data_IF_051429474596
#
_entry.id   IF_051429474596
#
_cell.length_a   1.000
_cell.length_b   1.000
_cell.length_c   1.000
_cell.angle_alpha   90.00
_cell.angle_beta   90.00
_cell.angle_gamma   90.00
#
_symmetry.space_group_name_H-M   'P 1'
#
loop_
_entity.id
_entity.type
_entity.pdbx_description
1 polymer ?
#
# COMPACT_ATOMS: atom_id res chain seq x y z
N UNK A 1 67.06 14.10 3.02
CA UNK A 1 68.60 13.44 3.22
C UNK A 1 68.38 12.06 2.67
N UNK A 2 67.30 10.88 3.03
CA UNK A 2 67.77 9.89 2.73
C UNK A 2 67.38 9.90 0.86
N UNK A 3 66.69 10.50 0.11
CA UNK A 3 66.15 10.48 -1.39
C UNK A 3 67.57 11.26 -1.67
N UNK A 4 67.86 12.29 -1.56
CA UNK A 4 69.40 12.23 -2.16
C UNK A 4 70.58 11.55 -2.04
N UNK A 5 70.47 10.50 -1.41
CA UNK A 5 71.74 9.78 -0.67
C UNK A 5 71.32 8.33 -1.62
N UNK A 6 70.24 8.28 -1.92
CA UNK A 6 69.52 7.13 -2.67
C UNK A 6 69.71 7.70 -4.05
N UNK A 7 69.58 8.88 -4.22
CA UNK A 7 69.84 9.39 -6.09
C UNK A 7 70.89 9.67 -5.98
N UNK A 8 71.99 9.55 -5.39
CA UNK A 8 73.12 9.83 -5.74
C UNK A 8 74.00 8.03 -5.78
N UNK A 9 73.30 7.88 -4.92
CA UNK A 9 74.09 6.11 -5.59
C UNK A 9 73.66 5.22 -6.75
N UNK A 10 71.96 5.87 -7.41
CA UNK A 10 71.51 5.07 -8.25
C UNK A 10 72.40 5.88 -9.67
N UNK A 11 72.68 7.13 -9.66
CA UNK A 11 73.69 8.06 -10.50
C UNK A 11 75.11 7.50 -10.22
N UNK A 12 75.99 6.57 -9.54
CA UNK A 12 77.17 5.96 -9.56
C UNK A 12 76.89 4.81 -10.25
N UNK A 13 75.89 4.22 -9.01
CA UNK A 13 75.28 2.62 -10.15
C UNK A 13 75.22 2.70 -11.66
N UNK A 14 74.60 3.84 -11.65
CA UNK A 14 74.24 4.07 -13.48
C UNK A 14 75.11 4.39 -14.31
N UNK A 15 76.32 5.01 -13.57
CA UNK A 15 77.62 5.35 -14.09
C UNK A 15 78.88 3.93 -14.31
N UNK A 16 78.43 3.21 -13.14
CA UNK A 16 79.85 2.05 -12.88
C UNK A 16 78.77 1.28 -14.14
N UNK A 17 77.63 1.18 -14.51
CA UNK A 17 77.26 0.05 -15.26
C UNK A 17 76.65 0.74 -16.16
N UNK A 18 77.63 1.95 -16.82
CA UNK A 18 77.10 2.64 -17.90
C UNK A 18 78.14 2.21 -19.29
N UNK A 19 77.80 1.29 -20.15
CA UNK A 19 78.06 0.60 -21.46
C UNK A 19 78.58 1.53 -22.12
N UNK A 20 79.99 1.75 -22.45
CA UNK A 20 80.41 2.98 -23.35
C UNK A 20 80.74 2.03 -24.40
N UNK A 21 79.90 2.09 -25.38
CA UNK A 21 79.87 1.33 -26.61
C UNK A 21 80.39 1.86 -27.79
N UNK A 22 81.75 1.97 -28.19
CA UNK A 22 82.72 2.71 -28.95
C UNK A 22 82.34 2.41 -30.75
N UNK A 23 80.99 2.90 -31.14
CA UNK A 23 80.99 2.56 -32.54
C UNK A 23 81.84 3.47 -33.39
N UNK A 24 82.53 2.65 -34.00
CA UNK A 24 83.51 2.76 -34.97
C UNK A 24 83.13 2.61 -36.36
N UNK A 25 82.82 2.91 -37.73
CA UNK A 25 82.52 2.64 -38.82
C UNK A 25 83.90 2.26 -39.42
N UNK A 26 84.08 0.79 -39.47
CA UNK A 26 84.93 -0.22 -39.79
C UNK A 26 84.88 0.57 -41.49
N UNK A 27 83.77 0.15 -42.18
CA UNK A 27 83.74 0.50 -43.89
C UNK A 27 82.53 1.16 -43.75
N UNK A 28 81.83 1.50 -45.48
CA UNK A 28 81.09 1.73 -45.53
C UNK A 28 81.08 1.94 -47.60
N UNK A 29 80.22 1.49 -47.87
CA UNK A 29 79.96 1.48 -49.59
C UNK A 29 78.91 2.73 -49.85
N UNK A 30 79.02 3.21 -50.77
CA UNK A 30 78.71 4.97 -51.18
C UNK A 30 78.10 4.08 -52.61
N UNK A 31 76.47 3.60 -52.35
CA UNK A 31 75.99 3.91 -54.11
C UNK A 31 75.67 5.05 -54.61
N UNK A 32 75.88 5.38 -55.43
CA UNK A 32 75.15 6.77 -55.77
C UNK A 32 74.49 5.94 -57.29
N UNK A 33 72.85 6.46 -57.03
CA UNK A 33 71.72 6.07 -57.95
C UNK A 33 71.33 7.00 -58.31
N UNK A 34 71.86 7.49 -59.39
CA UNK A 34 70.95 8.83 -60.31
C UNK A 34 69.28 8.63 -60.15
N UNK A 35 68.82 9.50 -59.50
CA UNK A 35 67.14 9.89 -59.67
C UNK A 35 67.02 11.35 -60.20
N UNK A 36 65.91 10.68 -61.38
CA UNK A 36 65.36 12.26 -61.48
C UNK A 36 64.61 12.58 -60.89
N UNK A 37 64.17 13.78 -60.83
CA UNK A 37 63.07 14.12 -59.88
C UNK A 37 62.35 15.44 -60.71
N UNK A 38 61.12 14.55 -60.63
CA UNK A 38 60.04 15.94 -61.04
C UNK A 38 58.89 16.38 -60.24
N UNK A 39 58.90 17.62 -60.08
CA UNK A 39 57.83 18.00 -59.81
C UNK A 39 56.89 18.30 -60.11
N UNK A 40 55.98 17.72 -60.22
CA UNK A 40 54.18 18.06 -60.60
C UNK A 40 53.48 18.79 -59.46
N UNK A 41 52.50 19.76 -59.88
CA UNK A 41 51.55 20.53 -59.64
C UNK A 41 50.21 20.12 -59.75
N UNK A 42 49.70 19.07 -59.42
CA UNK A 42 48.21 18.78 -59.00
C UNK A 42 46.89 19.36 -58.72
N UNK A 43 46.22 19.68 -59.52
CA UNK A 43 44.51 20.14 -59.24
C UNK A 43 43.79 19.75 -59.93
N UNK A 44 42.89 19.64 -59.03
CA UNK A 44 41.25 19.67 -58.92
C UNK A 44 40.25 20.64 -59.27
N UNK A 45 40.80 21.67 -59.95
CA UNK A 45 40.37 23.47 -59.87
C UNK A 45 39.69 23.94 -58.85
N UNK A 46 39.88 23.15 -57.77
CA UNK A 46 39.53 24.00 -56.17
C UNK A 46 40.86 23.98 -55.04
N UNK A 47 41.54 23.14 -55.28
CA UNK A 47 43.11 22.64 -54.47
C UNK A 47 44.12 22.36 -55.76
N UNK A 48 45.94 23.23 -55.16
CA UNK A 48 46.84 22.64 -55.94
C UNK A 48 48.11 22.33 -54.88
N UNK A 49 48.38 21.01 -55.11
CA UNK A 49 48.81 20.34 -54.72
C UNK A 49 49.93 19.97 -55.46
N UNK A 50 51.69 20.40 -54.85
CA UNK A 50 53.19 20.21 -55.50
C UNK A 50 53.36 18.79 -55.22
N UNK A 51 53.29 17.69 -55.70
CA UNK A 51 54.21 16.10 -55.62
C UNK A 51 55.05 16.30 -55.87
N UNK A 52 55.90 15.51 -55.58
CA UNK A 52 57.03 15.23 -56.28
C UNK A 52 57.27 13.08 -56.85
N UNK A 53 57.70 13.00 -57.41
CA UNK A 53 57.92 12.14 -58.25
C UNK A 53 59.53 11.93 -58.60
N UNK A 54 59.84 10.69 -58.43
CA UNK A 54 61.24 10.13 -58.50
C UNK A 54 60.95 9.11 -59.45
N UNK A 55 61.74 9.39 -60.18
CA UNK A 55 62.52 7.82 -60.94
C UNK A 55 63.79 6.94 -60.75
N UNK A 56 64.22 6.08 -60.38
CA UNK A 56 65.51 5.69 -60.57
C UNK A 56 65.99 5.31 -62.25
N UNK A 57 66.99 5.95 -62.30
CA UNK A 57 67.37 5.77 -64.25
C UNK A 57 67.93 4.89 -64.14
N UNK A 58 68.39 3.79 -63.70
CA UNK A 58 69.24 2.65 -64.10
C UNK A 58 67.44 1.62 -64.20
N UNK A 59 66.88 1.23 -62.84
CA UNK A 59 65.64 0.44 -62.89
C UNK A 59 64.53 0.52 -63.70
N UNK A 60 64.43 2.15 -64.14
CA UNK A 60 63.38 2.94 -64.40
C UNK A 60 62.12 2.98 -63.81
N UNK A 61 62.19 2.45 -62.60
CA UNK A 61 61.01 2.36 -61.50
C UNK A 61 61.25 3.62 -61.08
N UNK A 62 59.59 3.91 -61.13
CA UNK A 62 59.07 5.33 -60.90
C UNK A 62 58.39 5.36 -59.05
N UNK A 63 58.98 6.10 -58.41
CA UNK A 63 58.48 5.88 -56.85
C UNK A 63 57.46 7.33 -57.10
N UNK A 64 56.24 6.57 -56.64
CA UNK A 64 55.21 7.12 -56.89
C UNK A 64 54.45 7.88 -55.35
N UNK A 65 53.64 9.19 -55.32
CA UNK A 65 53.31 9.51 -54.14
C UNK A 65 52.98 8.67 -53.50
N UNK A 66 53.24 8.99 -52.16
CA UNK A 66 52.22 7.74 -51.08
C UNK A 66 51.12 8.74 -50.50
N UNK A 67 49.80 7.96 -50.19
CA UNK A 67 48.33 8.37 -49.67
C UNK A 67 48.89 8.51 -47.74
N UNK A 68 48.81 10.24 -47.91
CA UNK A 68 48.82 11.00 -46.70
C UNK A 68 48.04 10.02 -45.92
N UNK A 69 46.68 9.21 -45.74
CA UNK A 69 46.19 8.58 -44.76
C UNK A 69 46.97 7.01 -44.85
N UNK A 70 46.87 6.32 -45.68
CA UNK A 70 47.39 5.03 -45.79
C UNK A 70 48.99 4.53 -46.01
N UNK A 71 49.74 5.20 -46.21
CA UNK A 71 51.28 5.47 -47.14
C UNK A 71 51.16 5.04 -47.88
N UNK A 72 50.38 3.81 -48.57
CA UNK A 72 51.07 3.45 -49.73
C UNK A 72 50.90 3.80 -51.06
N UNK A 73 51.96 3.32 -51.78
CA UNK A 73 52.06 4.01 -53.21
C UNK A 73 50.42 4.11 -53.91
N UNK A 74 50.30 5.15 -54.65
CA UNK A 74 49.24 5.80 -55.57
C UNK A 74 48.89 5.36 -56.62
N UNK A 75 48.14 4.67 -57.20
CA UNK A 75 47.80 4.70 -58.49
C UNK A 75 47.05 5.30 -58.73
N UNK A 76 45.55 6.01 -58.53
CA UNK A 76 44.51 6.62 -58.38
C UNK A 76 44.75 7.95 -57.39
N UNK A 77 44.28 8.43 -57.78
CA UNK A 77 44.86 9.75 -56.96
C UNK A 77 43.39 10.64 -56.72
N UNK A 78 43.21 11.45 -55.58
CA UNK A 78 42.73 12.44 -55.10
C UNK A 78 42.62 13.24 -54.23
N UNK A 79 42.44 14.53 -54.42
CA UNK A 79 42.98 15.33 -53.58
C UNK A 79 41.45 15.68 -52.68
N UNK A 80 42.09 15.62 -51.22
CA UNK A 80 40.90 16.41 -49.88
C UNK A 80 40.66 17.92 -50.22
N UNK A 81 39.81 18.04 -49.81
CA UNK A 81 39.40 19.53 -49.54
C UNK A 81 40.28 20.27 -48.93
N UNK A 82 41.32 19.21 -48.14
CA UNK A 82 42.30 19.78 -47.25
C UNK A 82 44.03 19.85 -48.02
N UNK A 83 43.83 19.54 -49.21
CA UNK A 83 44.71 19.40 -50.13
C UNK A 83 45.89 18.38 -49.86
N UNK A 84 45.09 17.22 -49.28
CA UNK A 84 45.57 15.62 -49.14
C UNK A 84 45.62 14.99 -50.62
N UNK A 85 46.84 14.23 -50.54
CA UNK A 85 46.73 13.42 -52.28
C UNK A 85 46.59 12.06 -51.35
N UNK A 86 45.16 11.82 -52.07
CA UNK A 86 44.81 10.14 -51.20
C UNK A 86 44.76 9.26 -52.06
N UNK A 87 44.64 7.52 -51.96
CA UNK A 87 44.44 6.66 -52.72
C UNK A 87 42.63 6.51 -52.68
N UNK A 88 42.05 5.60 -54.11
CA UNK A 88 40.49 5.69 -53.99
C UNK A 88 39.96 4.75 -52.41
N UNK A 89 40.53 4.02 -51.71
CA UNK A 89 40.14 3.50 -50.74
C UNK A 89 40.31 4.80 -49.29
N UNK A 90 40.83 5.69 -49.43
CA UNK A 90 40.91 6.68 -48.21
C UNK A 90 39.66 7.72 -48.52
N UNK A 91 38.95 7.57 -49.41
CA UNK A 91 37.98 8.44 -49.88
C UNK A 91 36.92 8.27 -49.00
N UNK A 92 36.40 9.51 -48.21
CA UNK A 92 35.03 9.92 -47.63
C UNK A 92 34.85 10.85 -48.07
N UNK A 93 33.14 10.76 -48.43
CA UNK A 93 32.25 11.68 -48.68
C UNK A 93 31.32 12.12 -47.96
N UNK A 94 31.21 13.70 -48.06
CA UNK A 94 30.25 14.45 -46.78
C UNK A 94 29.15 14.23 -47.60
N UNK A 95 27.91 13.74 -46.89
CA UNK A 95 26.48 13.95 -47.81
C UNK A 95 25.84 15.45 -47.97
N UNK A 96 26.67 16.31 -47.03
CA UNK A 96 25.83 17.78 -47.12
C UNK A 96 26.20 18.32 -48.26
N UNK A 97 27.65 18.76 -48.42
CA UNK A 97 28.74 19.33 -49.50
C UNK A 97 28.94 18.38 -50.34
N UNK A 98 29.05 17.38 -50.23
CA UNK A 98 29.75 16.56 -51.41
C UNK A 98 30.83 16.27 -51.60
N UNK A 99 31.96 17.34 -50.62
CA UNK A 99 33.69 17.63 -50.99
C UNK A 99 33.98 15.83 -50.26
N UNK A 100 35.09 15.74 -50.56
CA UNK A 100 35.76 14.39 -50.67
C UNK A 100 36.83 14.82 -49.48
N UNK A 101 36.64 14.18 -48.58
CA UNK A 101 37.91 14.37 -47.19
C UNK A 101 38.47 12.64 -47.18
N UNK A 102 39.96 12.47 -47.03
CA UNK A 102 40.69 11.69 -46.50
C UNK A 102 40.23 10.73 -45.02
N UNK A 103 40.16 9.71 -44.84
CA UNK A 103 40.19 9.45 -43.79
C UNK A 103 40.48 10.10 -42.27
N UNK A 104 41.74 10.44 -42.29
CA UNK A 104 42.59 11.43 -41.58
C UNK A 104 42.10 12.58 -41.20
N UNK A 105 41.30 13.16 -41.79
CA UNK A 105 40.37 14.59 -41.97
C UNK A 105 39.18 14.07 -41.30
N UNK A 106 38.59 12.92 -42.25
CA UNK A 106 37.54 12.42 -41.36
C UNK A 106 36.09 12.82 -41.47
N UNK A 107 35.18 12.17 -41.78
CA UNK A 107 33.73 12.23 -41.62
C UNK A 107 33.22 11.74 -40.26
N UNK A 108 31.99 12.21 -39.74
CA UNK A 108 31.66 11.53 -38.80
C UNK A 108 29.46 11.52 -39.26
N UNK A 109 29.45 10.12 -38.85
CA UNK A 109 27.80 9.49 -38.88
C UNK A 109 26.74 10.47 -38.14
N UNK A 110 26.02 10.93 -38.22
CA UNK A 110 24.65 11.38 -37.72
C UNK A 110 24.04 10.85 -36.67
N UNK A 111 24.20 10.61 -35.60
CA UNK A 111 23.13 9.95 -34.55
C UNK A 111 21.78 9.81 -34.66
N UNK A 112 21.53 10.41 -36.09
CA UNK A 112 19.84 10.83 -36.36
C UNK A 112 19.28 10.25 -37.58
N UNK A 113 20.39 10.46 -38.79
CA UNK A 113 20.18 9.80 -40.16
C UNK A 113 21.49 9.31 -40.49
N UNK A 114 22.42 8.85 -39.73
CA UNK A 114 23.28 8.15 -40.01
C UNK A 114 24.14 8.68 -41.45
N UNK A 115 23.73 9.85 -41.94
CA UNK A 115 24.25 10.36 -43.05
C UNK A 115 25.63 11.02 -42.61
N UNK A 116 27.22 10.97 -43.09
CA UNK A 116 28.41 11.37 -43.15
C UNK A 116 28.61 12.80 -42.96
N UNK A 117 29.47 13.68 -42.14
CA UNK A 117 29.63 15.01 -42.14
C UNK A 117 30.76 15.16 -42.13
N UNK A 118 31.15 16.26 -42.79
CA UNK A 118 32.79 16.93 -42.62
C UNK A 118 32.40 17.60 -41.09
N UNK A 119 33.39 18.45 -40.70
CA UNK A 119 33.21 19.18 -39.44
C UNK A 119 32.81 20.37 -39.43
N UNK A 120 32.81 20.97 -40.92
CA UNK A 120 32.13 22.51 -41.36
C UNK A 120 30.57 22.22 -41.08
N UNK A 121 30.11 20.76 -41.92
CA UNK A 121 28.46 20.68 -42.29
C UNK A 121 28.06 19.92 -41.34
N UNK A 122 28.79 19.82 -39.80
CA UNK A 122 27.96 19.27 -38.36
C UNK A 122 28.71 19.52 -37.18
N UNK A 123 27.67 19.64 -36.32
CA UNK A 123 28.38 20.35 -35.05
C UNK A 123 28.11 19.19 -33.94
N UNK A 124 29.65 18.96 -33.28
CA UNK A 124 29.57 18.18 -31.86
C UNK A 124 28.55 18.25 -31.12
N UNK A 125 27.44 17.23 -30.94
CA UNK A 125 26.76 17.73 -29.76
C UNK A 125 27.32 17.48 -28.14
N UNK A 126 26.89 18.96 -27.18
CA UNK A 126 27.47 18.92 -25.91
C UNK A 126 26.81 17.53 -25.22
N UNK A 127 25.96 16.84 -25.65
CA UNK A 127 25.10 15.83 -24.57
C UNK A 127 26.46 14.51 -24.92
N UNK A 128 26.13 13.70 -26.14
CA UNK A 128 26.51 12.55 -26.69
C UNK A 128 28.15 12.78 -27.16
N UNK A 129 28.70 13.64 -27.63
CA UNK A 129 30.20 14.06 -28.15
C UNK A 129 29.74 13.89 -29.74
N UNK A 130 28.90 12.95 -30.37
CA UNK A 130 29.13 12.93 -31.58
C UNK A 130 28.74 14.32 -32.55
N UNK A 131 28.79 13.87 -33.93
CA UNK A 131 28.30 15.18 -34.81
C UNK A 131 27.29 14.54 -35.43
N UNK A 132 26.11 15.92 -35.30
CA UNK A 132 25.07 15.68 -35.78
C UNK A 132 25.17 16.74 -36.94
N UNK A 133 24.67 16.56 -38.35
CA UNK A 133 24.14 17.43 -39.33
C UNK A 133 23.48 18.88 -38.52
N UNK A 134 23.46 20.08 -39.76
CA UNK A 134 22.91 21.26 -39.44
C UNK A 134 21.55 20.71 -39.14
N UNK A 135 20.75 19.56 -40.16
CA UNK A 135 19.35 19.78 -39.59
C UNK A 135 18.61 18.97 -38.65
N UNK A 136 19.94 18.02 -37.41
CA UNK A 136 19.31 17.11 -36.77
C UNK A 136 19.90 17.67 -35.02
N UNK A 137 20.43 18.99 -35.34
CA UNK A 137 21.02 19.69 -33.93
C UNK A 137 20.91 21.44 -33.65
N UNK A 138 20.36 21.70 -32.50
CA UNK A 138 19.70 22.33 -32.30
C UNK A 138 20.24 23.35 -31.11
N UNK A 139 20.10 24.81 -31.11
CA UNK A 139 20.80 25.17 -29.35
C UNK A 139 19.73 25.21 -28.63
N UNK A 140 19.98 24.83 -27.55
CA UNK A 140 18.68 24.62 -26.77
C UNK A 140 18.79 25.64 -25.74
N UNK A 141 17.50 26.21 -25.24
CA UNK A 141 17.52 27.53 -25.20
C UNK A 141 17.33 27.81 -23.58
N UNK A 142 17.46 26.95 -22.49
CA UNK A 142 17.67 26.55 -21.05
C UNK A 142 19.47 26.54 -20.88
N UNK A 143 20.31 26.10 -21.50
CA UNK A 143 22.05 26.00 -21.01
C UNK A 143 22.27 26.99 -22.44
N UNK A 144 21.61 27.06 -23.47
CA UNK A 144 22.48 27.65 -24.74
C UNK A 144 23.39 26.69 -25.51
N UNK A 145 23.67 25.40 -25.08
CA UNK A 145 24.61 24.31 -25.61
C UNK A 145 23.84 24.06 -26.63
N UNK A 146 24.38 23.55 -28.17
CA UNK A 146 24.34 22.48 -29.36
C UNK A 146 24.27 21.66 -29.12
N UNK A 147 22.92 20.89 -29.10
CA UNK A 147 22.66 19.58 -28.72
C UNK A 147 22.03 18.71 -29.96
N UNK A 148 22.26 17.38 -30.43
CA UNK A 148 21.14 16.86 -31.57
C UNK A 148 20.17 16.45 -30.76
N UNK A 149 19.30 16.38 -31.90
CA UNK A 149 17.57 16.30 -31.56
C UNK A 149 17.60 14.57 -30.91
N UNK A 150 18.68 14.02 -31.13
CA UNK A 150 18.06 12.58 -29.94
C UNK A 150 18.58 12.40 -29.07
N UNK A 151 19.11 13.84 -28.53
CA UNK A 151 19.92 14.42 -26.80
C UNK A 151 18.47 15.08 -26.44
N UNK A 152 17.62 15.70 -27.22
CA UNK A 152 16.75 16.66 -27.39
C UNK A 152 14.99 16.31 -27.24
N UNK A 153 14.51 16.63 -26.83
CA UNK A 153 12.79 16.52 -26.76
C UNK A 153 12.04 17.65 -26.84
N UNK A 154 10.65 17.21 -27.09
CA UNK A 154 9.53 18.56 -27.03
C UNK A 154 9.23 18.51 -25.79
N UNK A 155 8.59 19.87 -25.16
CA UNK A 155 7.95 19.70 -24.55
C UNK A 155 6.28 19.74 -24.79
N UNK A 156 5.87 18.43 -24.08
CA UNK A 156 4.26 18.60 -24.98
C UNK A 156 3.56 19.78 -24.43
N UNK A 157 3.98 20.63 -23.70
CA UNK A 157 3.00 21.88 -23.55
C UNK A 157 2.75 22.84 -24.27
N UNK A 158 4.48 23.54 -24.50
CA UNK A 158 4.47 24.74 -25.18
C UNK A 158 5.47 24.27 -26.45
N UNK A 159 5.45 23.37 -26.67
CA UNK A 159 6.50 22.81 -28.26
C UNK A 159 7.62 22.62 -28.23
N UNK A 160 8.12 23.64 -27.40
CA UNK A 160 9.58 24.19 -27.34
C UNK A 160 10.54 23.22 -27.00
N UNK A 161 11.84 22.63 -27.75
CA UNK A 161 12.63 21.63 -28.02
C UNK A 161 13.35 22.01 -26.55
N UNK A 162 14.29 21.15 -25.96
CA UNK A 162 15.30 21.37 -25.17
C UNK A 162 16.13 20.30 -24.58
N UNK A 163 17.48 20.26 -24.31
CA UNK A 163 17.70 18.91 -23.84
C UNK A 163 16.87 18.07 -22.91
N UNK A 164 16.96 16.79 -22.87
CA UNK A 164 16.08 15.88 -21.94
C UNK A 164 16.50 16.03 -20.66
N UNK A 165 17.73 16.38 -20.19
CA UNK A 165 17.78 17.08 -19.12
C UNK A 165 16.97 18.01 -18.52
N UNK A 166 16.47 19.10 -19.06
CA UNK A 166 15.72 20.22 -18.50
C UNK A 166 14.57 20.06 -18.61
N UNK A 167 14.01 18.96 -19.24
CA UNK A 167 12.73 18.24 -19.37
C UNK A 167 12.49 17.30 -18.11
N UNK A 168 11.07 17.51 -17.58
CA UNK A 168 10.67 16.39 -16.44
C UNK A 168 9.66 15.76 -17.34
N UNK A 169 8.87 14.53 -16.68
CA UNK A 169 7.69 13.65 -17.06
C UNK A 169 6.78 14.56 -16.54
N UNK A 170 5.97 14.58 -17.31
CA UNK A 170 4.24 14.77 -16.57
C UNK A 170 3.54 13.73 -16.62
N UNK A 171 3.30 13.79 -15.10
CA UNK A 171 2.70 12.58 -14.53
C UNK A 171 1.18 12.67 -14.98
N UNK A 172 0.15 13.41 -15.53
CA UNK A 172 -0.90 13.27 -15.69
C UNK A 172 -1.39 12.79 -17.19
N UNK A 173 -0.34 13.69 -17.98
CA UNK A 173 -0.67 12.91 -19.42
C UNK A 173 0.29 11.84 -19.56
N UNK A 174 1.36 11.18 -18.77
CA UNK A 174 1.95 9.90 -19.15
C UNK A 174 1.47 8.66 -18.96
N UNK A 175 0.07 8.46 -18.73
CA UNK A 175 -0.47 7.27 -18.39
C UNK A 175 -0.53 6.80 -20.01
N UNK A 176 -0.01 5.13 -19.45
CA UNK A 176 -0.68 4.60 -20.41
C UNK A 176 1.08 3.61 -21.77
N UNK A 177 2.20 4.34 -21.15
CA UNK A 177 3.23 3.80 -21.68
C UNK A 177 4.16 4.72 -22.36
N UNK A 178 3.42 6.08 -22.93
CA UNK A 178 4.08 6.92 -23.56
C UNK A 178 4.73 7.82 -22.23
N UNK A 179 5.94 8.17 -21.83
CA UNK A 179 6.58 9.17 -21.22
C UNK A 179 6.66 10.49 -21.84
N UNK A 180 5.51 11.45 -21.62
CA UNK A 180 5.53 12.62 -22.06
C UNK A 180 6.35 13.67 -21.42
N UNK A 181 6.60 14.54 -21.85
CA UNK A 181 7.86 15.52 -21.50
C UNK A 181 7.58 16.71 -20.88
N UNK A 182 7.65 17.71 -19.76
CA UNK A 182 7.42 18.76 -19.74
C UNK A 182 8.46 19.95 -19.72
N UNK A 183 8.73 21.01 -19.84
CA UNK A 183 9.69 21.97 -19.60
C UNK A 183 9.47 22.47 -18.04
N UNK A 184 10.38 23.02 -17.47
CA UNK A 184 11.03 23.81 -16.40
C UNK A 184 9.65 24.68 -16.24
N UNK A 185 9.43 25.68 -17.16
CA UNK A 185 8.14 26.67 -17.39
C UNK A 185 6.64 26.61 -16.99
N UNK A 186 6.39 25.09 -17.92
CA UNK A 186 5.46 24.59 -17.74
C UNK A 186 4.85 23.52 -16.52
N UNK A 187 6.22 22.99 -16.14
CA UNK A 187 5.85 21.83 -14.55
C UNK A 187 5.30 22.81 -13.89
N UNK A 188 4.36 22.58 -13.40
CA UNK A 188 4.05 22.96 -11.57
C UNK A 188 3.81 21.09 -11.21
N UNK A 189 4.08 21.76 -9.66
CA UNK A 189 4.47 20.80 -8.61
C UNK A 189 2.78 20.77 -8.20
N UNK A 190 2.73 19.51 -8.39
CA UNK A 190 1.58 18.97 -7.26
C UNK A 190 1.03 19.05 -6.39
N UNK A 191 0.61 19.51 -4.88
CA UNK A 191 1.05 19.80 -3.34
C UNK A 191 0.29 18.12 -3.06
N UNK A 192 -0.62 17.67 -3.58
CA UNK A 192 -1.03 16.56 -3.55
C UNK A 192 -0.32 15.06 -3.59
N UNK A 193 0.12 14.87 -4.54
CA UNK A 193 1.04 13.91 -5.23
C UNK A 193 2.65 13.91 -5.09
N UNK A 194 2.87 15.40 -4.98
CA UNK A 194 4.34 15.70 -5.11
C UNK A 194 4.74 15.42 -6.42
N UNK A 195 4.04 15.54 -7.67
CA UNK A 195 4.57 15.34 -9.10
C UNK A 195 4.62 16.86 -9.49
N UNK A 196 5.18 16.22 -10.91
CA UNK A 196 5.04 18.38 -11.98
C UNK A 196 3.88 17.18 -13.10
N UNK A 197 3.61 18.43 -13.66
CA UNK A 197 2.16 18.21 -14.45
C UNK A 197 2.20 19.63 -14.97
N UNK A 198 1.89 19.81 -16.31
CA UNK A 198 1.29 21.03 -16.82
C UNK A 198 -0.27 21.16 -17.06
N UNK A 199 -0.91 19.82 -16.77
CA UNK A 199 -2.44 20.01 -16.64
C UNK A 199 -2.61 19.85 -14.84
N UNK A 200 -2.69 21.64 -14.24
CA UNK A 200 -3.07 21.76 -13.76
C UNK A 200 -4.77 22.54 -13.54
N UNK A 201 -5.56 22.43 -12.16
CA UNK A 201 -6.46 23.29 -11.97
C UNK A 201 -6.55 23.37 -10.59
N UNK A 202 -7.86 24.03 -9.63
CA UNK A 202 -8.35 24.81 -8.56
C UNK A 202 -8.74 24.07 -7.67
N UNK A 203 -8.58 23.67 -6.54
CA UNK A 203 -9.66 23.08 -5.35
C UNK A 203 -10.34 24.37 -5.08
N UNK A 204 -11.74 23.80 -5.32
CA UNK A 204 -12.69 24.99 -5.24
C UNK A 204 -13.16 25.25 -3.93
N UNK A 205 -12.56 24.82 -2.39
CA UNK A 205 -12.71 24.76 -1.30
C UNK A 205 -11.65 25.90 -0.90
N UNK A 206 -10.29 25.70 -1.27
CA UNK A 206 -9.29 26.37 -0.93
C UNK A 206 -8.36 26.98 -2.00
N UNK A 207 -9.01 27.17 -2.92
CA UNK A 207 -7.83 27.81 -4.10
C UNK A 207 -6.59 27.76 -4.36
N UNK A 208 -6.21 26.44 -3.68
CA UNK A 208 -4.69 25.90 -4.14
C UNK A 208 -4.93 25.14 -5.36
N UNK A 209 -4.25 24.68 -5.91
CA UNK A 209 -3.55 24.38 -7.35
C UNK A 209 -2.97 22.85 -7.05
N UNK A 210 -3.78 21.79 -7.82
CA UNK A 210 -3.46 20.46 -8.02
C UNK A 210 -3.38 20.16 -9.54
N UNK A 211 -2.80 18.59 -9.58
CA UNK A 211 -3.24 18.33 -10.81
C UNK A 211 -4.09 17.98 -10.95
N UNK A 212 -4.62 17.94 -12.11
CA UNK A 212 -6.16 17.20 -12.33
C UNK A 212 -6.83 15.75 -12.12
N UNK A 213 -5.36 14.67 -11.85
CA UNK A 213 -5.49 13.46 -11.70
C UNK A 213 -5.66 13.50 -9.80
N UNK A 214 -5.04 14.64 -9.35
CA UNK A 214 -5.33 14.56 -7.85
C UNK A 214 -6.78 15.32 -7.46
N UNK A 215 -7.54 16.36 -8.43
CA UNK A 215 -8.98 16.22 -8.05
C UNK A 215 -9.82 15.59 -8.41
N UNK A 216 -10.78 15.43 -7.03
CA UNK A 216 -12.09 14.72 -7.42
C UNK A 216 -13.31 15.87 -6.95
N UNK A 217 -14.74 15.09 -7.41
CA UNK A 217 -15.84 16.14 -7.57
C UNK A 217 -16.64 15.08 -6.44
N UNK A 218 -16.92 16.30 -5.60
CA UNK A 218 -17.92 16.21 -4.20
C UNK A 218 -19.01 15.55 -4.91
N UNK A 219 -19.47 14.13 -4.45
CA UNK A 219 -20.83 13.92 -4.64
C UNK A 219 -22.08 14.75 -4.55
N UNK A 220 -21.68 15.37 -3.40
CA UNK A 220 -23.12 15.81 -3.03
C UNK A 220 -23.25 17.56 -3.65
N UNK A 221 -22.32 18.07 -3.38
CA UNK A 221 -22.35 19.23 -4.14
C UNK A 221 -21.68 20.00 -5.95
N UNK A 222 -21.48 18.68 -6.27
CA UNK A 222 -20.30 18.99 -7.61
C UNK A 222 -18.61 19.46 -7.24
N UNK A 223 -18.60 19.76 -6.52
CA UNK A 223 -17.66 20.76 -6.28
C UNK A 223 -16.52 20.24 -6.67
N UNK A 224 -15.25 20.69 -7.43
CA UNK A 224 -13.76 19.54 -7.02
C UNK A 224 -12.83 20.12 -5.79
N UNK A 225 -12.20 19.38 -5.32
CA UNK A 225 -11.82 20.02 -4.37
C UNK A 225 -10.39 18.60 -4.26
N UNK A 226 -9.59 18.64 -3.52
CA UNK A 226 -8.26 18.40 -3.71
C UNK A 226 -7.78 18.06 -2.47
N UNK A 227 -6.85 17.05 -2.40
CA UNK A 227 -6.33 16.41 -1.33
C UNK A 227 -5.84 16.97 -0.10
N UNK A 228 -6.72 16.72 1.47
CA UNK A 228 -6.86 17.51 2.53
C UNK A 228 -8.19 18.24 2.70
N UNK A 229 -8.89 18.18 1.86
CA UNK A 229 -10.31 19.36 1.60
C UNK A 229 -11.45 18.58 1.46
N UNK A 230 -11.08 16.97 1.28
CA UNK A 230 -12.12 16.02 1.35
C UNK A 230 -12.09 14.54 1.87
N UNK A 231 -13.23 14.15 2.48
CA UNK A 231 -13.07 12.83 3.20
C UNK A 231 -13.84 11.62 1.99
N UNK A 232 -13.35 10.50 2.01
CA UNK A 232 -14.10 9.35 1.52
C UNK A 232 -14.71 8.27 2.47
N UNK A 233 -16.27 8.18 2.05
CA UNK A 233 -17.27 7.53 2.14
C UNK A 233 -17.60 6.47 1.29
N UNK A 234 -17.46 5.01 1.30
CA UNK A 234 -17.69 3.96 0.24
C UNK A 234 -17.36 4.53 -1.17
N UNK A 235 -15.99 4.51 -0.63
CA UNK A 235 -15.38 5.21 -2.27
C UNK A 235 -15.44 6.27 -2.69
N UNK A 236 -16.57 6.85 -2.26
CA UNK A 236 -17.03 7.83 -3.12
C UNK A 236 -16.62 9.39 -2.22
N UNK A 237 -16.34 9.85 -2.64
CA UNK A 237 -15.32 12.05 -2.06
C UNK A 237 -16.51 12.83 -1.57
N UNK A 238 -16.41 13.03 -0.94
CA UNK A 238 -17.29 14.46 -0.37
C UNK A 238 -16.43 15.47 0.27
N UNK A 239 -16.31 16.46 0.11
CA UNK A 239 -15.65 17.36 0.62
C UNK A 239 -16.48 18.24 1.99
N UNK A 240 -15.42 18.66 2.78
CA UNK A 240 -15.78 19.18 4.41
C UNK A 240 -16.66 20.04 4.95
N UNK A 241 -17.05 20.95 3.54
CA UNK A 241 -18.27 21.61 3.61
C UNK A 241 -19.31 20.87 3.95
N UNK A 242 -19.49 19.95 3.19
CA UNK A 242 -20.96 19.09 2.84
C UNK A 242 -20.82 18.04 4.31
N UNK A 243 -19.97 17.72 5.03
CA UNK A 243 -19.94 17.04 6.35
C UNK A 243 -20.38 17.38 7.51
N UNK A 244 -20.64 16.55 7.92
CA UNK A 244 -21.16 17.29 9.68
C UNK A 244 -20.21 16.78 10.59
N UNK A 245 -19.52 17.53 11.86
CA UNK A 245 -18.60 16.93 12.80
C UNK A 245 -19.34 16.56 13.55
N UNK A 246 -19.27 15.25 13.86
CA UNK A 246 -20.52 14.04 14.92
C UNK A 246 -19.33 15.07 16.13
N UNK A 247 -20.65 15.17 16.68
CA UNK A 247 -20.20 15.91 18.30
C UNK A 247 -20.05 14.82 19.24
N UNK A 248 -20.26 13.55 19.01
CA UNK A 248 -20.21 12.07 19.94
C UNK A 248 -18.07 12.02 19.94
N UNK A 249 -17.95 12.16 18.29
CA UNK A 249 -16.59 11.56 18.27
C UNK A 249 -15.76 12.62 17.63
N UNK A 250 -16.04 13.47 16.99
CA UNK A 250 -15.58 15.13 16.43
C UNK A 250 -14.94 14.15 14.90
N UNK A 251 -15.51 13.11 14.77
CA UNK A 251 -14.92 12.73 13.10
C UNK A 251 -16.15 12.87 12.30
N UNK A 252 -15.98 13.64 11.25
CA UNK A 252 -16.85 13.53 9.86
C UNK A 252 -17.18 12.60 9.58
N UNK A 253 -19.08 13.11 8.98
CA UNK A 253 -19.83 12.16 9.15
C UNK A 253 -21.26 12.59 7.95
N UNK A 254 -21.45 11.77 7.23
CA UNK A 254 -22.71 12.29 6.11
C UNK A 254 -23.42 13.15 6.16
N UNK A 255 -24.12 12.44 7.58
CA UNK A 255 -25.23 12.93 8.36
C UNK A 255 -25.10 12.17 9.69
N UNK A 256 -26.14 13.36 10.32
CA UNK A 256 -26.63 13.05 11.71
C UNK A 256 -27.55 12.71 12.18
N UNK A 257 -28.17 12.29 13.27
CA UNK A 257 -29.01 11.38 13.66
C UNK A 257 -29.17 12.16 15.13
N UNK A 258 -30.23 12.39 15.99
CA UNK A 258 -30.59 12.69 17.42
C UNK A 258 -30.75 12.03 17.91
N UNK A 259 -30.07 11.92 19.32
CA UNK A 259 -30.56 10.71 20.22
C UNK A 259 -31.58 10.66 21.28
N UNK A 260 -32.82 9.64 20.86
CA UNK A 260 -33.96 9.91 21.63
C UNK A 260 -34.10 10.92 23.15
N UNK A 261 -32.95 10.36 24.03
CA UNK A 261 -32.84 10.56 25.20
C UNK A 261 -32.21 12.12 25.59
N UNK A 262 -31.19 12.43 24.84
CA UNK A 262 -30.47 13.64 25.07
C UNK A 262 -30.75 14.54 23.91
N UNK A 263 -30.86 14.13 23.18
CA UNK A 263 -31.42 15.59 21.71
C UNK A 263 -30.06 15.71 20.67
N UNK A 264 -28.74 14.97 21.47
CA UNK A 264 -27.68 15.11 21.04
C UNK A 264 -27.70 14.00 19.17
N UNK A 265 -26.92 15.05 18.50
CA UNK A 265 -26.60 14.77 17.50
C UNK A 265 -25.33 13.34 17.52
N UNK A 266 -25.15 12.02 16.17
CA UNK A 266 -24.40 11.07 16.43
C UNK A 266 -24.52 10.84 15.18
N UNK A 267 -23.65 10.53 14.88
CA UNK A 267 -22.95 9.55 13.33
C UNK A 267 -23.30 8.09 12.95
N UNK A 268 -23.71 7.56 11.96
CA UNK A 268 -23.95 5.71 11.55
C UNK A 268 -23.15 5.16 12.70
N UNK A 269 -22.05 5.56 13.02
CA UNK A 269 -21.24 4.50 13.82
C UNK A 269 -21.17 4.76 15.38
N UNK A 270 -21.34 6.21 15.94
CA UNK A 270 -21.95 6.42 17.26
C UNK A 270 -23.09 5.80 17.50
N UNK A 271 -24.15 5.72 16.97
CA UNK A 271 -25.82 5.18 17.20
C UNK A 271 -25.72 3.91 17.29
N UNK A 272 -26.51 3.40 18.18
CA UNK A 272 -26.04 1.65 18.52
C UNK A 272 -27.81 1.78 18.97
N UNK A 273 -28.08 0.48 18.17
CA UNK A 273 -29.89 0.18 18.58
C UNK A 273 -29.26 -0.73 19.17
N UNK A 274 -30.69 -0.40 20.46
CA UNK A 274 -31.00 -1.12 21.82
C UNK A 274 -31.25 -2.89 21.20
N UNK A 275 -30.94 -3.73 21.28
CA UNK A 275 -32.03 -5.14 21.61
C UNK A 275 -32.97 -4.90 22.13
N UNK A 276 -33.69 -4.37 23.09
CA UNK A 276 -34.70 -4.69 23.93
C UNK A 276 -36.04 -3.59 23.29
N UNK A 277 -35.61 -2.28 23.18
CA UNK A 277 -36.70 -1.41 22.72
C UNK A 277 -36.72 -1.18 21.03
N UNK A 278 -35.62 -1.41 20.37
CA UNK A 278 -35.06 -1.44 18.64
C UNK A 278 -35.13 -0.14 18.41
N UNK A 279 -34.62 0.80 19.32
CA UNK A 279 -34.55 2.16 19.23
C UNK A 279 -33.17 2.39 18.79
N UNK A 280 -32.03 3.29 18.12
CA UNK A 280 -31.07 3.65 18.24
C UNK A 280 -30.53 5.27 19.24
N UNK A 281 -29.55 4.51 19.82
CA UNK A 281 -29.07 5.79 20.82
C UNK A 281 -27.99 6.29 20.54
N UNK A 282 -27.37 7.21 20.93
CA UNK A 282 -25.97 7.21 20.90
C UNK A 282 -25.04 6.75 22.19
N UNK A 283 -23.79 6.94 21.38
CA UNK A 283 -22.79 6.26 22.41
C UNK A 283 -22.96 6.15 23.59
N UNK A 284 -23.54 7.50 24.40
CA UNK A 284 -23.47 7.80 25.94
C UNK A 284 -24.38 7.22 26.69
N UNK A 285 -25.68 6.82 25.87
CA UNK A 285 -26.93 6.24 26.01
C UNK A 285 -27.62 4.67 25.76
N UNK A 286 -25.95 4.24 25.67
CA UNK A 286 -25.72 2.69 24.69
C UNK A 286 -24.81 1.60 25.96
N UNK A 287 -24.91 0.50 26.10
CA UNK A 287 -24.12 -0.34 26.76
C UNK A 287 -24.17 -1.34 25.73
N UNK A 288 -22.60 -1.75 25.49
CA UNK A 288 -22.67 -2.81 24.85
C UNK A 288 -22.05 -4.50 25.93
N UNK A 289 -22.65 -5.42 25.94
CA UNK A 289 -22.37 -6.19 26.80
C UNK A 289 -21.14 -7.67 26.05
N UNK A 290 -20.48 -7.01 25.75
CA UNK A 290 -19.19 -8.36 25.14
C UNK A 290 -19.33 -9.78 25.21
N UNK A 291 -19.96 -9.98 26.49
CA UNK A 291 -20.37 -11.31 26.66
C UNK A 291 -21.24 -11.74 25.68
N UNK A 292 -21.99 -11.31 25.54
CA UNK A 292 -23.56 -11.56 24.80
C UNK A 292 -24.12 -10.78 23.65
N UNK A 293 -22.93 -10.50 22.71
CA UNK A 293 -23.11 -9.25 21.66
C UNK A 293 -24.21 -8.65 21.75
N UNK A 294 -25.12 -8.20 22.86
CA UNK A 294 -26.16 -7.59 22.92
C UNK A 294 -25.99 -5.68 23.77
N UNK A 295 -26.27 -5.03 22.55
CA UNK A 295 -26.58 -3.21 23.29
C UNK A 295 -27.70 -3.23 24.03
N UNK A 296 -27.84 -2.39 24.59
CA UNK A 296 -28.82 -2.21 25.61
C UNK A 296 -29.02 -0.57 25.61
N UNK A 297 -29.81 -0.28 25.75
CA UNK A 297 -29.62 1.47 25.95
C UNK A 297 -30.06 1.58 27.43
N UNK A 298 -29.65 2.85 28.32
CA UNK A 298 -29.27 3.26 29.67
C UNK A 298 -30.92 3.22 30.04
N UNK A 299 -31.97 3.25 29.29
CA UNK A 299 -33.23 3.17 30.01
C UNK A 299 -33.91 1.90 29.96
N UNK A 300 -33.27 0.89 29.76
CA UNK A 300 -33.82 -0.41 29.44
C UNK A 300 -32.43 -1.75 30.17
N UNK A 301 -31.66 -0.50 30.80
CA UNK A 301 -30.10 -1.46 31.21
C UNK A 301 -30.90 -1.87 32.56
N UNK A 302 -30.62 -3.32 33.24
CA UNK A 302 -31.07 -3.92 34.49
C UNK A 302 -29.77 -3.98 35.65
N UNK A 303 -30.25 -3.62 36.60
CA UNK A 303 -29.22 -3.62 37.36
C UNK A 303 -29.02 -4.93 38.64
N UNK A 304 -27.94 -5.24 39.18
CA UNK A 304 -28.15 -6.06 40.12
C UNK A 304 -28.57 -5.49 41.07
N UNK A 305 -29.61 -6.35 41.98
CA UNK A 305 -30.00 -5.12 43.09
C UNK A 305 -29.49 -5.68 44.54
N UNK A 306 -28.60 -6.75 44.57
CA UNK A 306 -27.93 -6.67 45.35
C UNK A 306 -26.47 -5.79 45.45
N UNK A 307 -25.92 -5.67 44.53
CA UNK A 307 -24.82 -4.84 43.82
C UNK A 307 -24.59 -3.43 43.12
N UNK A 308 -25.67 -3.69 42.26
CA UNK A 308 -25.84 -2.50 41.01
C UNK A 308 -25.16 -2.39 40.42
N UNK A 309 -24.28 -3.74 40.02
CA UNK A 309 -23.46 -3.74 38.87
C UNK A 309 -24.49 -3.99 37.43
N UNK A 310 -24.20 -3.08 36.22
CA UNK A 310 -24.87 -3.49 35.36
C UNK A 310 -25.30 -4.98 34.56
N UNK A 311 -26.48 -5.10 34.22
CA UNK A 311 -26.59 -6.56 33.84
C UNK A 311 -27.04 -6.66 32.46
N UNK A 312 -27.28 -7.11 31.52
CA UNK A 312 -27.90 -7.31 30.24
C UNK A 312 -29.34 -7.87 30.35
N UNK A 313 -30.38 -7.16 30.67
CA UNK A 313 -31.92 -7.68 30.87
C UNK A 313 -32.40 -8.84 30.20
N UNK A 314 -31.63 -8.86 28.93
CA UNK A 314 -31.85 -10.17 28.02
C UNK A 314 -31.24 -11.68 28.32
N UNK A 315 -29.99 -11.56 28.93
CA UNK A 315 -29.26 -12.39 29.56
C UNK A 315 -29.42 -13.13 31.14
N UNK A 316 -30.16 -12.02 32.07
CA UNK A 316 -30.47 -11.69 32.92
C UNK A 316 -31.56 -11.96 33.50
N UNK A 317 -32.02 -13.78 33.97
CA UNK A 317 -33.67 -13.47 34.22
C UNK A 317 -34.01 -12.96 35.69
N UNK A 318 -35.14 -12.40 35.57
CA UNK A 318 -35.28 -11.81 37.35
C UNK A 318 -35.81 -13.05 38.22
N UNK A 319 -35.51 -12.42 39.41
CA UNK A 319 -35.64 -13.76 40.48
C UNK A 319 -37.25 -13.92 40.56
N UNK A 320 -37.48 -15.29 40.67
CA UNK A 320 -38.62 -15.34 40.79
C UNK A 320 -39.85 -15.22 42.28
N UNK A 321 -39.07 -14.76 43.06
CA UNK A 321 -39.68 -14.71 44.41
C UNK A 321 -39.61 -13.13 44.66
N UNK A 322 -38.52 -12.27 44.27
CA UNK A 322 -38.65 -10.87 44.50
C UNK A 322 -38.60 -9.66 43.48
N UNK A 323 -38.50 -10.45 41.99
CA UNK A 323 -39.01 -9.42 40.91
C UNK A 323 -37.62 -9.28 40.44
N UNK A 324 -36.24 -8.84 41.15
CA UNK A 324 -35.27 -8.08 40.72
C UNK A 324 -34.59 -8.65 39.73
N UNK A 325 -32.98 -8.13 39.46
CA UNK A 325 -32.29 -8.82 38.56
C UNK A 325 -30.87 -9.11 39.65
N UNK A 326 -30.24 -9.67 39.46
CA UNK A 326 -29.26 -10.03 39.82
C UNK A 326 -27.76 -11.01 39.04
N UNK A 327 -26.74 -10.41 39.72
CA UNK A 327 -25.53 -10.83 38.53
C UNK A 327 -25.15 -12.69 39.35
N UNK A 328 -24.71 -13.24 38.46
CA UNK A 328 -24.24 -14.71 38.64
C UNK A 328 -23.72 -14.48 39.86
N UNK A 329 -23.31 -13.79 40.95
CA UNK A 329 -22.42 -13.84 41.80
C UNK A 329 -23.28 -13.63 43.11
N UNK A 330 -24.72 -13.05 42.82
CA UNK A 330 -25.67 -12.97 43.83
C UNK A 330 -26.77 -13.77 44.07
N UNK A 331 -26.32 -14.69 43.25
CA UNK A 331 -27.23 -16.11 42.38
C UNK A 331 -27.05 -17.28 43.73
N UNK A 332 -28.17 -17.99 43.92
CA UNK A 332 -28.17 -19.47 44.37
C UNK A 332 -29.33 -20.38 44.15
N UNK A 333 -28.60 -21.29 44.47
CA UNK A 333 -29.35 -22.48 44.03
C UNK A 333 -30.46 -23.31 45.14
N UNK A 334 -31.20 -23.16 45.32
CA UNK A 334 -32.43 -23.94 46.08
C UNK A 334 -31.99 -25.48 46.39
N UNK A 335 -31.34 -25.87 47.43
CA UNK A 335 -31.45 -27.36 47.65
C UNK A 335 -32.57 -28.51 47.48
N UNK A 336 -33.18 -28.15 47.10
CA UNK A 336 -34.88 -28.38 47.32
C UNK A 336 -35.20 -28.94 45.59
N UNK A 337 -35.90 -27.50 45.37
CA UNK A 337 -36.58 -27.23 44.10
C UNK A 337 -35.38 -27.11 43.13
N UNK A 338 -34.05 -27.08 43.31
CA UNK A 338 -32.92 -27.04 42.50
C UNK A 338 -32.88 -25.73 41.32
N UNK A 339 -33.97 -24.87 41.54
CA UNK A 339 -33.81 -23.36 40.80
C UNK A 339 -33.48 -22.81 41.01
N UNK A 340 -32.89 -21.41 40.33
CA UNK A 340 -31.96 -20.42 40.56
C UNK A 340 -32.67 -19.13 40.83
N UNK A 341 -32.29 -18.54 42.17
CA UNK A 341 -32.90 -17.42 42.73
C UNK A 341 -31.63 -16.73 43.54
N UNK A 342 -32.17 -15.29 43.72
CA UNK A 342 -30.92 -14.25 44.30
C UNK A 342 -30.52 -15.17 45.86
N UNK A 343 -29.47 -14.73 46.67
CA UNK A 343 -28.96 -15.46 47.59
C UNK A 343 -29.94 -14.81 49.03
N UNK A 344 -30.64 -13.72 48.58
CA UNK A 344 -31.40 -13.10 50.37
C UNK A 344 -32.76 -13.93 50.07
N UNK A 345 -33.45 -14.35 48.96
CA UNK A 345 -34.52 -15.68 48.44
C UNK A 345 -33.96 -17.02 48.97
N UNK A 346 -32.82 -17.22 49.28
CA UNK A 346 -32.12 -18.55 49.71
C UNK A 346 -32.13 -18.24 51.48
N UNK A 347 -32.43 -19.08 52.36
CA UNK A 347 -32.03 -18.89 53.53
C UNK A 347 -30.85 -19.78 53.87
N UNK A 348 -30.20 -19.13 54.85
CA UNK A 348 -29.18 -20.22 55.29
C UNK A 348 -29.28 -21.50 54.95
N UNK A 349 -30.32 -21.96 55.47
CA UNK A 349 -30.22 -23.88 55.02
C UNK A 349 -30.29 -24.14 53.55
N UNK A 350 -30.24 -23.32 52.75
CA UNK A 350 -30.03 -23.81 50.99
C UNK A 350 -31.13 -23.78 50.64
N UNK A 351 -32.50 -23.35 51.36
CA UNK A 351 -33.84 -23.44 50.70
C UNK A 351 -34.30 -21.78 50.30
N UNK A 352 -35.16 -21.82 49.19
CA UNK A 352 -35.80 -20.57 48.37
C UNK A 352 -37.37 -20.46 49.41
N UNK A 353 -37.04 -19.31 49.53
CA UNK A 353 -38.44 -18.76 50.89
C UNK A 353 -39.77 -19.80 50.02
N UNK A 354 -39.85 -19.90 49.08
CA UNK A 354 -41.28 -20.58 48.48
C UNK A 354 -41.16 -22.14 49.20
N UNK A 355 -39.91 -22.61 49.10
CA UNK A 355 -39.75 -23.94 49.63
C UNK A 355 -39.60 -24.02 51.31
N UNK A 356 -39.04 -23.20 51.78
CA UNK A 356 -39.10 -22.92 53.17
C UNK A 356 -40.67 -22.72 53.56
N UNK A 357 -41.43 -22.13 53.16
CA UNK A 357 -42.70 -21.38 53.86
C UNK A 357 -43.58 -22.81 53.70
N UNK A 358 -43.54 -23.40 52.67
CA UNK A 358 -44.58 -24.68 52.31
C UNK A 358 -44.84 -25.91 53.62
N UNK A 359 -43.48 -25.76 54.54
CA UNK A 359 -44.02 -26.62 55.95
C UNK A 359 -44.81 -26.17 57.03
N UNK A 360 -44.62 -24.88 56.40
CA UNK A 360 -44.89 -23.93 57.59
C UNK A 360 -46.62 -23.58 57.47
N UNK A 361 -47.26 -23.40 56.16
CA UNK A 361 -48.61 -23.22 55.70
C UNK A 361 -49.29 -24.21 55.39
N UNK A 362 -48.29 -25.96 54.64
CA UNK A 362 -49.37 -27.18 54.75
C UNK A 362 -50.83 -26.84 54.25
N UNK A 363 -51.19 -26.04 52.67
CA UNK A 363 -52.13 -26.24 52.13
C UNK A 363 -52.29 -27.72 51.57
N UNK A 364 -53.15 -28.44 51.66
CA UNK A 364 -53.14 -30.07 51.51
C UNK A 364 -53.53 -29.68 50.04
N UNK A 365 -53.25 -30.71 49.25
CA UNK A 365 -53.39 -30.54 47.77
C UNK A 365 -53.60 -31.84 46.81
N UNK A 366 -54.07 -32.33 46.60
CA UNK A 366 -54.69 -33.30 45.43
C UNK A 366 -54.18 -33.39 44.13
N UNK A 367 -52.72 -33.63 43.71
CA UNK A 367 -52.08 -33.98 42.98
C UNK A 367 -52.90 -34.72 41.65
N UNK A 368 -53.71 -35.91 42.05
CA UNK A 368 -54.22 -36.81 41.18
C UNK A 368 -55.08 -36.32 40.17
N UNK A 369 -55.29 -34.88 40.19
CA UNK A 369 -56.52 -34.05 39.13
C UNK A 369 -55.66 -33.31 38.08
N UNK A 370 -54.34 -33.49 38.36
CA UNK A 370 -53.24 -32.17 37.42
C UNK A 370 -52.79 -33.21 36.14
N UNK A 371 -52.92 -32.21 35.81
CA UNK A 371 -52.56 -32.78 33.46
C UNK A 371 -51.17 -33.90 33.57
N UNK A 372 -50.40 -33.50 34.62
CA UNK A 372 -48.98 -34.62 34.48
C UNK A 372 -49.38 -35.48 35.09
N UNK A 373 -50.21 -36.12 36.44
CA UNK A 373 -49.95 -36.48 37.31
C UNK A 373 -50.15 -38.27 36.45
N UNK A 374 -50.71 -38.46 35.47
CA UNK A 374 -50.53 -39.54 34.84
C UNK A 374 -49.35 -39.95 34.52
N UNK A 375 -48.36 -39.21 34.67
CA UNK A 375 -46.85 -38.99 34.31
C UNK A 375 -45.94 -40.41 34.76
N UNK A 376 -45.40 -41.31 34.31
CA UNK A 376 -44.75 -42.56 35.03
C UNK A 376 -43.38 -41.70 35.23
N UNK A 377 -43.42 -40.78 35.82
CA UNK A 377 -42.06 -40.06 36.63
C UNK A 377 -42.88 -39.98 37.94
N UNK A 378 -44.09 -39.38 38.08
CA UNK A 378 -44.67 -38.44 39.11
C UNK A 378 -45.73 -39.59 39.53
N UNK A 379 -46.77 -40.67 38.68
CA UNK A 379 -47.89 -41.54 39.11
C UNK A 379 -47.13 -42.34 40.13
N UNK A 380 -46.35 -42.86 40.77
CA UNK A 380 -45.54 -43.88 41.85
C UNK A 380 -45.83 -43.13 43.02
N UNK A 381 -45.52 -41.57 42.97
CA UNK A 381 -45.50 -40.70 44.26
C UNK A 381 -46.84 -40.02 44.68
N UNK A 382 -47.82 -40.08 43.62
CA UNK A 382 -48.75 -39.65 44.24
C UNK A 382 -49.63 -39.93 45.24
N UNK A 383 -50.22 -41.19 44.72
CA UNK A 383 -50.78 -41.91 46.06
C UNK A 383 -49.85 -42.30 47.34
N UNK A 384 -48.75 -42.04 47.38
CA UNK A 384 -47.84 -42.45 48.60
C UNK A 384 -47.82 -41.64 49.71
N UNK A 385 -47.73 -40.53 48.98
CA UNK A 385 -47.24 -39.09 49.93
C UNK A 385 -48.77 -38.44 49.68
N UNK A 386 -48.79 -38.01 51.73
CA UNK A 386 -49.25 -36.63 51.78
C UNK A 386 -48.68 -35.20 50.77
N UNK A 387 -49.50 -34.39 49.72
CA UNK A 387 -48.98 -33.64 49.34
C UNK A 387 -49.33 -32.23 49.94
N UNK A 388 -48.46 -30.52 50.48
CA UNK A 388 -48.23 -30.01 50.33
C UNK A 388 -47.62 -29.01 48.84
N UNK A 389 -48.06 -27.41 48.89
CA UNK A 389 -47.76 -26.77 46.85
C UNK A 389 -47.07 -25.31 48.03
N UNK A 390 -46.23 -24.59 47.56
CA UNK A 390 -46.15 -23.41 47.35
C UNK A 390 -45.38 -22.93 45.83
N UNK A 391 -46.08 -21.56 45.76
CA UNK A 391 -45.86 -21.32 44.23
C UNK A 391 -45.39 -20.03 44.18
N UNK A 392 -44.26 -19.82 42.88
CA UNK A 392 -43.79 -18.34 42.76
C UNK A 392 -43.93 -18.50 41.54
N UNK A 393 -43.13 -17.14 40.41
CA UNK A 393 -43.67 -16.84 39.30
C UNK A 393 -42.79 -17.29 38.37
N UNK A 394 -41.94 -18.42 38.56
CA UNK A 394 -41.18 -19.05 37.43
C UNK A 394 -41.67 -20.66 37.86
N UNK A 395 -42.08 -20.85 39.24
CA UNK A 395 -42.19 -22.16 39.51
C UNK A 395 -43.12 -22.95 40.58
N UNK A 396 -43.97 -23.73 40.65
CA UNK A 396 -44.78 -24.71 41.82
C UNK A 396 -44.12 -25.74 42.31
N UNK A 397 -43.98 -25.40 43.26
CA UNK A 397 -42.80 -26.76 44.39
C UNK A 397 -44.11 -27.36 44.94
N UNK A 398 -44.36 -28.43 44.70
CA UNK A 398 -45.00 -29.99 45.91
C UNK A 398 -44.14 -30.40 46.56
N UNK A 399 -44.48 -30.61 47.97
CA UNK A 399 -43.66 -31.10 48.89
C UNK A 399 -44.48 -32.26 49.55
N UNK A 400 -44.53 -33.48 49.50
CA UNK A 400 -44.75 -35.00 49.60
C UNK A 400 -44.26 -35.39 50.91
N UNK A 401 -45.31 -35.81 52.11
CA UNK A 401 -44.82 -36.45 53.46
C UNK A 401 -45.32 -37.69 53.30
N UNK A 402 -44.97 -38.77 53.37
CA UNK A 402 -45.66 -39.96 53.41
C UNK A 402 -45.18 -40.51 55.21
N UNK A 403 -46.16 -41.79 55.85
CA UNK A 403 -46.21 -41.77 57.01
C UNK A 403 -45.18 -42.06 58.05
N UNK A 404 -43.92 -42.50 56.78
CA UNK A 404 -42.62 -43.32 57.76
C UNK A 404 -41.93 -41.84 57.87
N UNK A 405 -42.26 -40.74 57.52
CA UNK A 405 -41.51 -39.49 57.16
C UNK A 405 -40.38 -39.36 56.39
N UNK A 406 -41.03 -40.19 55.10
CA UNK A 406 -39.59 -39.82 54.36
C UNK A 406 -40.41 -38.83 53.26
N UNK A 407 -39.81 -37.65 52.56
CA UNK A 407 -40.21 -36.34 51.66
C UNK A 407 -39.99 -36.81 50.19
N UNK A 408 -40.71 -35.93 49.62
CA UNK A 408 -40.61 -36.44 47.99
C UNK A 408 -41.02 -35.13 47.58
N UNK A 409 -40.20 -34.44 46.05
CA UNK A 409 -40.57 -33.61 45.81
C UNK A 409 -40.90 -33.56 44.08
N UNK A 410 -41.88 -32.62 44.06
CA UNK A 410 -41.82 -32.28 42.57
C UNK A 410 -41.99 -30.68 42.35
N UNK A 411 -41.68 -30.06 41.27
CA UNK A 411 -41.21 -28.95 40.64
C UNK A 411 -41.85 -28.66 39.54
N UNK A 412 -43.21 -27.73 39.25
CA UNK A 412 -43.75 -28.06 37.77
C UNK A 412 -42.94 -26.56 37.57
N UNK A 413 -42.52 -25.92 36.38
CA UNK A 413 -42.40 -24.80 36.08
C UNK A 413 -43.33 -24.39 34.75
N UNK A 414 -44.10 -23.42 34.85
CA UNK A 414 -45.00 -22.37 33.78
C UNK A 414 -44.32 -22.35 32.56
N UNK A 415 -44.86 -23.15 31.25
CA UNK A 415 -44.40 -22.11 29.97
C UNK A 415 -45.99 -22.08 28.85
N UNK A 416 -46.01 -21.24 27.84
CA UNK A 416 -47.02 -21.11 27.41
C UNK A 416 -48.00 -22.46 27.25
N UNK A 417 -47.75 -23.55 27.08
CA UNK A 417 -48.50 -24.92 27.02
C UNK A 417 -49.12 -25.15 28.09
N UNK A 418 -48.42 -24.75 28.90
CA UNK A 418 -48.78 -25.40 31.03
C UNK A 418 -48.26 -25.65 32.11
N UNK A 419 -48.72 -26.43 33.05
CA UNK A 419 -47.47 -27.15 34.16
C UNK A 419 -46.53 -28.20 33.00
N UNK A 420 -45.20 -27.69 33.39
CA UNK A 420 -44.84 -28.98 32.64
C UNK A 420 -43.49 -29.46 34.42
N UNK A 421 -43.25 -31.04 34.28
CA UNK A 421 -42.40 -31.16 35.48
C UNK A 421 -41.19 -31.12 34.97
N UNK A 422 -40.40 -29.81 35.87
CA UNK A 422 -39.23 -29.70 36.08
C UNK A 422 -38.09 -30.44 36.94
N UNK A 423 -38.55 -30.71 38.01
CA UNK A 423 -37.81 -31.81 38.85
C UNK A 423 -38.66 -32.75 39.72
N UNK A 424 -38.20 -33.80 39.83
CA UNK A 424 -38.18 -34.89 40.30
C UNK A 424 -38.13 -35.35 41.35
N UNK A 425 -37.94 -35.51 42.84
CA UNK A 425 -37.01 -36.22 44.28
C UNK A 425 -38.05 -37.01 44.58
N UNK A 426 -37.53 -38.32 44.90
CA UNK A 426 -38.28 -39.59 46.01
C UNK A 426 -37.71 -40.93 46.04
N UNK A 427 -37.72 -41.47 46.67
CA UNK A 427 -37.52 -43.00 47.08
C UNK A 427 -38.10 -43.92 45.79
N UNK A 428 -37.40 -44.02 44.89
CA UNK A 428 -38.35 -45.06 43.95
C UNK A 428 -38.75 -44.06 42.53
N UNK A 429 -38.03 -42.81 42.31
CA UNK A 429 -37.97 -42.30 40.84
C UNK A 429 -37.09 -42.33 39.87
N UNK A 430 -37.22 -43.11 38.80
CA UNK A 430 -35.80 -43.85 37.67
C UNK A 430 -34.92 -42.62 37.70
N UNK A 431 -33.89 -43.40 38.49
CA UNK A 431 -32.44 -41.98 38.27
C UNK A 431 -32.33 -41.28 37.20
N UNK A 432 -32.73 -40.39 37.23
CA UNK A 432 -31.82 -38.75 35.80
C UNK A 432 -30.72 -38.87 35.67
N UNK A 433 -30.00 -39.74 35.49
CA UNK A 433 -28.52 -39.37 35.44
C UNK A 433 -28.35 -39.04 33.71
N UNK A 434 -28.67 -37.78 33.67
CA UNK A 434 -28.24 -37.13 32.60
C UNK A 434 -26.67 -36.82 32.87
N UNK A 435 -25.93 -37.52 32.44
CA UNK A 435 -24.41 -37.31 32.11
C UNK A 435 -25.01 -36.10 30.66
N UNK A 436 -24.67 -34.59 31.10
CA UNK A 436 -24.30 -34.07 29.71
C UNK A 436 -22.52 -34.43 29.42
N UNK A 437 -22.80 -35.05 28.94
CA UNK A 437 -21.30 -34.98 27.99
C UNK A 437 -21.18 -33.46 27.74
N UNK A 438 -19.14 -33.53 28.27
CA UNK A 438 -19.11 -31.86 27.97
C UNK A 438 -17.76 -32.91 26.74
N UNK A 439 -18.25 -32.69 25.34
CA UNK A 439 -17.17 -32.86 24.31
C UNK A 439 -16.32 -31.51 24.71
N UNK A 440 -15.37 -31.33 24.73
CA UNK A 440 -14.02 -30.32 23.92
C UNK A 440 -14.54 -29.33 22.87
N UNK A 441 -14.18 -28.14 23.24
CA UNK A 441 -13.54 -27.07 22.45
C UNK A 441 -12.29 -26.35 23.16
N UNK A 442 -11.07 -26.41 23.34
CA UNK A 442 -10.21 -26.02 24.24
C UNK A 442 -9.73 -25.70 22.28
N UNK A 443 -9.61 -24.08 22.27
CA UNK A 443 -8.96 -23.49 21.18
C UNK A 443 -7.80 -22.83 21.52
N UNK A 444 -6.63 -23.26 21.59
CA UNK A 444 -5.27 -22.69 21.19
C UNK A 444 -5.39 -22.03 20.22
N UNK A 445 -5.08 -20.60 20.51
CA UNK A 445 -4.28 -19.72 19.90
C UNK A 445 -3.17 -18.90 20.40
N UNK A 446 -1.95 -19.19 20.23
CA UNK A 446 -0.74 -18.60 20.49
C UNK A 446 -0.45 -17.93 19.45
N UNK A 447 -0.48 -16.67 19.07
CA UNK A 447 0.65 -15.86 18.53
C UNK A 447 0.45 -14.58 18.22
N UNK A 448 1.51 -13.55 18.36
CA UNK A 448 1.99 -12.25 17.78
C UNK A 448 1.23 -10.69 17.92
#
# INVERSE_FOLDING_TARGET
ALEVDLERKLAEEVENHRLRIQLQLVSYVVFRVPVATAQITLSDGKQEVAVTVTRNRYSGELQRPHCHSCGKEIHKLAIDRNGHVICDNCVNQCAACQEILCTSCGVAPCPVCDKENCDSCGLLCWACGERACADHISTCPTCGDAVCHRCQDLCVDCGVRQCRTHLRLDHVRSRDGESLLICNKCAVRCPGCNQYSSVIDTCESSGQRFCTACLVNCVTCGKRVGPGFYEQFDDRPYCHECLLECPSCANWALRTEGCPLCEKAYCAQCGQRCSLCGETHCSDHSHYFGACDHTVCTNDLAHCTSCHNELCPLCSKRCAICGGYHCDDHVAHCTNCTQRYCRSCVSSDGLCLTCANIDAERDAVDLSRKPWATSQRVRHLIDHYSWAYGTNAQCTVYLGQNALGQRSLIVTGRDEEGEKILVVKGKGAPGTTGKASAQSKASSAVSA
#
